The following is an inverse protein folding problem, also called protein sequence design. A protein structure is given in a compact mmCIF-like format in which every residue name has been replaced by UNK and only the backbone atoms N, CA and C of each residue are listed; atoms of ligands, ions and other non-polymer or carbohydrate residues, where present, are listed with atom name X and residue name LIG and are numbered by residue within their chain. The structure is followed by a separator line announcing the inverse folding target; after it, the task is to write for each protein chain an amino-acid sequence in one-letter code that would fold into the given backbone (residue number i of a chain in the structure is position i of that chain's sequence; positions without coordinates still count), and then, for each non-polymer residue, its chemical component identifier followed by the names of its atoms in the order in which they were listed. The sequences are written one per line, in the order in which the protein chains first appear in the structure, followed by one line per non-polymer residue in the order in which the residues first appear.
data_IF_386133907712
#
_entry.id   IF_386133907712
#
_cell.length_a   1.000
_cell.length_b   1.000
_cell.length_c   1.000
_cell.angle_alpha   90.00
_cell.angle_beta   90.00
_cell.angle_gamma   90.00
#
_symmetry.space_group_name_H-M   'P 1'
#
loop_
_entity.id
_entity.type
_entity.pdbx_description
1 polymer ?
#
# COMPACT_ATOMS: atom_id res chain seq x y z
N UNK A 1 -8.08 9.06 -4.24
CA UNK A 1 -8.16 10.28 -3.69
C UNK A 1 -8.32 11.28 -4.00
N UNK A 2 -8.35 11.69 -5.48
CA UNK A 2 -8.45 13.38 -6.04
C UNK A 2 -10.33 13.72 -6.26
N UNK A 3 -10.74 12.68 -6.51
CA UNK A 3 -12.43 12.86 -6.30
C UNK A 3 -12.46 12.74 -5.35
N UNK A 4 -12.18 12.90 -3.91
CA UNK A 4 -12.31 12.63 -2.76
C UNK A 4 -11.79 14.39 -1.92
N UNK A 5 -10.59 14.68 -2.74
CA UNK A 5 -10.01 15.82 -2.14
C UNK A 5 -10.96 16.91 -3.01
N UNK A 6 -11.17 16.28 -4.35
CA UNK A 6 -12.25 17.10 -5.24
C UNK A 6 -13.67 17.80 -4.22
N UNK A 7 -14.15 16.89 -3.72
CA UNK A 7 -15.64 17.05 -3.31
C UNK A 7 -15.65 17.36 -1.88
N UNK A 8 -14.09 17.67 -1.14
CA UNK A 8 -13.86 17.48 0.46
C UNK A 8 -14.78 18.57 0.96
N UNK A 9 -15.05 19.46 0.40
CA UNK A 9 -15.94 20.65 0.78
C UNK A 9 -17.44 20.40 1.08
N UNK A 10 -17.83 19.83 -0.45
CA UNK A 10 -18.86 19.61 -0.51
C UNK A 10 -19.71 18.37 0.48
N UNK A 11 -18.50 17.77 1.27
CA UNK A 11 -18.65 16.36 2.08
C UNK A 11 -18.30 16.86 3.50
N UNK A 12 -17.42 18.30 3.83
CA UNK A 12 -17.31 18.32 4.96
C UNK A 12 -16.26 17.79 4.79
N UNK A 13 -15.16 17.51 4.52
CA UNK A 13 -14.22 16.71 4.92
C UNK A 13 -13.20 17.48 5.41
N UNK A 14 -11.96 17.24 6.05
CA UNK A 14 -10.78 18.16 6.10
C UNK A 14 -9.76 17.89 4.94
N UNK A 15 -9.40 18.32 3.79
CA UNK A 15 -8.67 17.97 2.42
C UNK A 15 -7.00 16.95 2.38
N UNK A 16 -6.52 17.68 4.01
CA UNK A 16 -5.48 16.99 4.35
C UNK A 16 -5.22 16.67 5.33
N UNK A 17 -6.33 15.53 5.63
CA UNK A 17 -6.55 14.59 6.59
C UNK A 17 -7.44 13.17 5.70
N UNK A 18 -6.63 12.42 5.18
CA UNK A 18 -8.07 11.17 4.22
C UNK A 18 -6.68 10.67 3.95
N UNK A 19 -6.69 9.65 4.59
CA UNK A 19 -6.26 8.24 4.48
C UNK A 19 -6.74 6.94 3.75
N UNK A 20 -6.01 6.07 3.40
CA UNK A 20 -6.38 4.72 2.91
C UNK A 20 -6.10 3.75 4.12
N UNK A 21 -7.46 2.85 4.44
CA UNK A 21 -7.22 2.36 5.12
C UNK A 21 -7.44 1.04 4.59
N UNK A 22 -6.39 -0.79 4.59
CA UNK A 22 -6.23 -1.54 3.96
C UNK A 22 -6.33 -2.97 5.02
N UNK A 23 -6.79 -4.06 4.42
CA UNK A 23 -7.00 -5.22 5.48
C UNK A 23 -6.59 -6.48 4.78
N UNK A 24 -5.67 -7.82 5.20
CA UNK A 24 -5.33 -8.46 4.84
C UNK A 24 -5.18 -8.11 3.01
N UNK A 25 -5.47 -8.80 2.17
CA UNK A 25 -5.42 -8.97 0.28
C UNK A 25 -5.50 -6.93 0.13
N UNK A 26 -6.40 -6.14 0.78
CA UNK A 26 -6.36 -4.49 0.59
C UNK A 26 -5.09 -4.30 1.11
N UNK A 27 -4.22 -4.56 2.39
CA UNK A 27 -3.59 -4.10 2.82
C UNK A 27 -2.54 -4.08 1.90
N UNK A 28 -2.31 -4.79 0.56
CA UNK A 28 -1.62 -5.48 -0.55
C UNK A 28 -1.72 -4.06 -1.36
N UNK A 29 -3.13 -3.62 -1.59
CA UNK A 29 -3.91 -3.07 -2.69
C UNK A 29 -3.59 -1.65 -2.24
N UNK A 30 -3.75 -1.13 -0.98
CA UNK A 30 -3.50 -0.17 -0.65
C UNK A 30 -2.04 -0.07 -0.57
N UNK A 31 -1.12 -0.09 0.26
CA UNK A 31 0.21 -0.26 -0.02
C UNK A 31 0.68 -0.43 -1.44
N UNK A 32 0.59 -0.90 -2.45
CA UNK A 32 0.74 -0.95 -3.89
C UNK A 32 0.51 0.40 -4.56
N UNK A 33 -0.93 0.60 -4.32
CA UNK A 33 -1.27 1.54 -4.70
C UNK A 33 -0.37 3.31 -4.44
N UNK A 34 0.14 3.15 -3.40
CA UNK A 34 0.76 4.45 -2.94
C UNK A 34 2.32 3.79 -3.47
N UNK A 35 2.88 3.27 -3.47
CA UNK A 35 4.12 2.73 -4.06
C UNK A 35 4.10 3.39 -5.64
N UNK A 36 3.16 2.97 -5.98
CA UNK A 36 2.99 3.22 -7.88
C UNK A 36 2.43 4.83 -7.79
N UNK A 37 1.98 5.76 -6.82
CA UNK A 37 2.09 6.98 -6.91
C UNK A 37 3.03 7.68 -6.94
N UNK A 38 3.81 7.42 -6.06
CA UNK A 38 5.26 7.60 -5.36
C UNK A 38 6.11 7.64 -6.50
N UNK A 39 6.26 6.78 -7.23
CA UNK A 39 6.90 6.14 -8.42
C UNK A 39 6.75 7.25 -9.32
N UNK A 40 5.09 7.16 -9.43
CA UNK A 40 4.95 8.18 -10.47
C UNK A 40 5.02 9.53 -10.78
N UNK A 41 5.00 10.08 -9.64
CA UNK A 41 6.15 11.53 -8.90
C UNK A 41 7.27 11.47 -8.53
N UNK A 42 7.68 10.58 -9.22
CA UNK A 42 9.32 10.46 -9.11
C UNK A 42 9.58 10.79 -10.70
N UNK A 43 8.81 10.13 -11.69
CA UNK A 43 9.15 9.93 -12.21
C UNK A 43 8.51 11.15 -13.60
N UNK A 44 7.72 12.14 -13.38
CA UNK A 44 7.42 13.10 -13.87
C UNK A 44 7.68 14.34 -13.08
N UNK A 45 7.82 15.23 -14.37
CA UNK A 45 7.34 16.54 -14.04
C UNK A 45 5.81 17.21 -13.09
N UNK A 46 5.77 16.30 -12.25
CA UNK A 46 4.36 16.41 -11.56
C UNK A 46 3.87 17.66 -11.46
N UNK A 47 2.34 17.60 -12.39
CA UNK A 47 1.62 19.26 -11.79
C UNK A 47 1.02 18.61 -10.07
N UNK A 48 0.96 19.83 -9.81
CA UNK A 48 0.29 19.67 -8.29
C UNK A 48 -0.80 18.95 -8.31
N UNK A 49 -1.74 18.53 -8.95
CA UNK A 49 -2.54 17.79 -8.79
C UNK A 49 -2.51 16.02 -8.89
N UNK A 50 -1.23 15.71 -8.82
CA UNK A 50 -0.34 14.27 -8.69
C UNK A 50 -0.07 14.25 -7.31
N UNK A 51 0.51 15.47 -6.33
CA UNK A 51 0.61 14.85 -5.34
C UNK A 51 -0.49 14.79 -4.69
N UNK A 52 -1.62 15.79 -4.73
CA UNK A 52 -3.08 15.50 -4.33
C UNK A 52 -3.41 14.23 -4.44
N UNK A 53 -2.92 12.89 -5.26
CA UNK A 53 -3.40 11.87 -5.32
C UNK A 53 -2.70 11.34 -4.24
N UNK A 54 -1.69 11.52 -3.05
CA UNK A 54 -0.64 10.33 -2.28
C UNK A 54 -2.14 10.66 -1.23
N UNK A 55 -2.22 9.85 -0.12
CA UNK A 55 -2.91 9.78 1.09
C UNK A 55 -2.52 10.70 2.24
N UNK A 56 -2.61 11.10 3.00
CA UNK A 56 -2.26 11.97 4.40
C UNK A 56 -1.57 10.78 4.94
N UNK A 57 -1.71 9.55 5.20
CA UNK A 57 -1.62 8.43 5.91
C UNK A 57 -2.45 7.10 5.66
N UNK A 58 -1.64 5.80 5.69
CA UNK A 58 -2.14 4.91 5.29
C UNK A 58 -2.67 3.77 6.61
N UNK A 59 -3.46 3.01 6.99
CA UNK A 59 -3.83 1.92 7.98
C UNK A 59 -3.26 1.04 7.19
N UNK A 60 -2.71 0.07 7.81
CA UNK A 60 -2.48 -1.51 7.26
C UNK A 60 -2.68 -2.69 8.44
N UNK A 61 -3.86 -3.07 8.24
CA UNK A 61 -4.23 -4.21 9.10
C UNK A 61 -4.06 -5.15 9.02
N UNK A 62 -3.10 -6.57 9.53
CA UNK A 62 -2.76 -7.30 9.14
C UNK A 62 -2.62 -7.63 7.69
N UNK A 63 -1.71 -6.64 7.11
CA UNK A 63 -1.69 -7.01 5.87
C UNK A 63 -0.82 -7.91 5.04
N UNK A 64 -1.35 -8.05 3.70
CA UNK A 64 -0.55 -8.68 2.79
C UNK A 64 0.74 -7.78 2.21
N UNK A 65 1.65 -8.23 2.30
CA UNK A 65 2.45 -6.94 1.82
C UNK A 65 3.74 -7.78 0.86
N UNK A 66 4.51 -8.87 1.40
CA UNK A 66 5.55 -8.90 0.65
C UNK A 66 4.82 -10.07 -0.65
N UNK A 67 5.18 -10.11 -1.79
CA UNK A 67 5.30 -11.07 -2.43
C UNK A 67 6.30 -12.42 -2.54
N UNK A 68 6.90 -12.74 -1.80
CA UNK A 68 8.12 -13.60 -1.58
C UNK A 68 7.49 -14.81 -1.12
N UNK A 69 7.91 -15.64 -1.71
CA UNK A 69 7.20 -17.48 -0.92
C UNK A 69 7.26 -17.79 0.29
N UNK A 70 8.64 -17.19 1.20
CA UNK A 70 8.65 -17.22 2.44
C UNK A 70 7.71 -16.68 3.65
N UNK A 71 7.08 -15.55 2.80
CA UNK A 71 6.22 -14.62 3.61
C UNK A 71 4.72 -14.63 3.09
N UNK A 72 4.66 -14.27 1.92
CA UNK A 72 3.14 -14.14 1.22
C UNK A 72 2.00 -15.13 1.86
N UNK A 73 1.05 -14.50 1.71
CA UNK A 73 -0.12 -15.45 2.14
C UNK A 73 -0.97 -15.85 0.82
N UNK A 74 -0.26 -17.20 0.22
CA UNK A 74 -0.62 -17.91 -1.21
C UNK A 74 -1.85 -17.68 -2.02
N UNK A 75 -2.94 -17.99 -0.96
CA UNK A 75 -3.99 -17.32 -1.67
C UNK A 75 -4.12 -16.03 -2.26
N UNK A 76 -4.02 -14.84 -1.68
CA UNK A 76 -3.77 -13.65 -1.96
C UNK A 76 -2.99 -13.15 -3.37
N UNK A 77 -2.00 -13.60 -3.18
CA UNK A 77 -0.63 -13.99 -4.66
C UNK A 77 -1.49 -14.44 -5.48
N UNK A 78 -1.97 -15.74 -5.21
CA UNK A 78 -2.79 -16.07 -6.81
C UNK A 78 -3.67 -15.09 -6.80
N UNK A 79 -4.64 -14.60 -6.07
CA UNK A 79 -5.71 -13.74 -6.52
C UNK A 79 -5.03 -12.18 -7.26
N UNK A 80 -4.39 -11.54 -6.71
CA UNK A 80 -3.22 -10.77 -6.80
C UNK A 80 -2.69 -10.50 -8.51
N UNK A 81 -1.87 -11.96 -8.05
CA UNK A 81 -0.66 -11.63 -9.79
C UNK A 81 -1.22 -12.75 -10.27
N UNK A 82 -1.98 -13.43 -10.40
CA UNK A 82 -2.46 -14.77 -11.54
C UNK A 82 -1.33 -15.94 -10.77
N UNK A 83 -1.38 -17.12 -11.61
CA UNK A 83 -0.50 -18.31 -11.70
C UNK A 83 0.86 -17.93 -12.18
N UNK A 84 1.19 -16.87 -12.87
CA UNK A 84 2.11 -17.41 -13.63
C UNK A 84 3.08 -16.09 -13.35
N UNK A 85 3.10 -15.55 -11.88
CA UNK A 85 4.30 -13.94 -11.47
C UNK A 85 5.34 -14.37 -11.80
N UNK A 86 5.79 -13.47 -12.70
CA UNK A 86 7.46 -13.72 -12.52
C UNK A 86 8.06 -13.19 -11.38
N UNK A 87 9.79 -12.98 -11.03
CA UNK A 87 10.20 -12.50 -10.51
C UNK A 87 10.36 -11.11 -10.31
N UNK A 88 10.27 -10.68 -11.67
CA UNK A 88 9.95 -8.58 -11.46
C UNK A 88 8.59 -8.72 -10.84
N UNK A 89 7.66 -9.35 -11.02
CA UNK A 89 6.27 -9.12 -10.89
C UNK A 89 6.51 -9.71 -9.19
N UNK A 90 7.37 -10.03 -8.68
CA UNK A 90 7.13 -10.34 -7.42
C UNK A 90 7.84 -9.03 -6.60
N UNK A 91 9.28 -9.00 -7.13
CA UNK A 91 9.89 -7.12 -6.33
C UNK A 91 8.77 -6.32 -6.71
N UNK A 92 8.16 -6.16 -7.99
CA UNK A 92 7.48 -4.99 -7.98
C UNK A 92 6.46 -4.79 -7.18
N UNK A 93 5.57 -5.47 -7.03
CA UNK A 93 4.35 -5.81 -6.17
C UNK A 93 4.73 -6.36 -4.72
N UNK A 94 5.85 -6.32 -4.49
CA UNK A 94 6.04 -6.76 -3.10
C UNK A 94 6.30 -4.78 -1.88
N UNK A 95 5.42 -4.79 -1.36
CA UNK A 95 5.46 -3.29 -0.82
C UNK A 95 6.32 -2.49 -0.21
N UNK A 96 7.00 -3.73 0.83
CA UNK A 96 8.24 -3.34 1.48
C UNK A 96 9.39 -2.83 0.63
N UNK A 97 9.80 -3.36 -1.03
CA UNK A 97 10.97 -3.56 -1.54
C UNK A 97 10.44 -1.97 -2.19
N UNK A 98 9.92 -1.15 -2.02
CA UNK A 98 9.39 -0.27 -3.48
C UNK A 98 8.99 1.16 -2.31
N UNK A 99 9.00 1.34 -0.74
CA UNK A 99 9.36 2.09 -0.09
C UNK A 99 9.83 2.98 -0.31
N UNK A 100 9.34 4.40 -0.29
CA UNK A 100 10.20 5.67 -0.80
C UNK A 100 9.89 6.74 0.35
N UNK A 101 10.62 7.93 0.16
CA UNK A 101 10.82 9.33 0.97
C UNK A 101 9.14 9.88 0.68
N UNK A 102 8.30 9.61 -0.30
CA UNK A 102 7.44 9.33 -0.25
C UNK A 102 5.86 9.11 -0.52
N UNK A 103 6.20 7.97 0.60
CA UNK A 103 5.37 6.88 1.27
C UNK A 103 4.96 7.72 2.61
N UNK A 104 3.49 8.01 2.76
CA UNK A 104 2.96 8.76 3.95
C UNK A 104 3.17 8.05 5.16
N UNK A 105 3.06 8.38 6.13
CA UNK A 105 3.12 7.86 7.48
C UNK A 105 2.12 6.65 7.91
N UNK A 106 3.02 5.73 8.07
CA UNK A 106 1.92 4.06 8.36
C UNK A 106 1.50 3.66 9.55
N UNK A 107 0.37 3.59 9.95
CA UNK A 107 -0.37 2.70 10.94
C UNK A 107 -0.04 1.31 10.99
N UNK A 108 0.27 0.42 11.83
CA UNK A 108 0.73 -1.18 11.23
C UNK A 108 -0.46 -1.47 12.65
N UNK A 109 -1.34 -2.77 12.40
CA UNK A 109 -1.74 -3.38 13.29
C UNK A 109 -2.01 -4.73 13.00
N UNK A 110 -1.21 -5.76 13.15
CA UNK A 110 -1.65 -7.13 13.38
C UNK A 110 -0.88 -8.29 14.60
N UNK A 111 -1.93 -9.18 14.88
CA UNK A 111 -1.91 -9.93 15.78
C UNK A 111 -0.96 -10.76 15.62
N UNK A 112 0.10 -11.47 16.14
CA UNK A 112 1.71 -12.24 16.05
C UNK A 112 1.10 -13.40 15.96
N UNK A 113 -0.36 -13.95 16.37
CA UNK A 113 -0.50 -15.59 16.43
C UNK A 113 -1.40 -15.50 15.12
N UNK A 114 -1.53 -14.60 14.18
CA UNK A 114 -2.73 -14.50 12.91
C UNK A 114 -1.46 -15.87 11.78
N UNK A 115 -2.05 -16.91 12.16
CA UNK A 115 -2.13 -17.92 11.10
C UNK A 115 -2.07 -18.42 9.14
N UNK A 116 -2.91 -17.43 8.85
CA UNK A 116 -3.23 -16.79 7.62
C UNK A 116 -2.35 -16.01 6.73
N UNK A 117 -1.92 -14.98 7.83
CA UNK A 117 -1.37 -13.70 7.00
C UNK A 117 -0.15 -14.10 7.90
N UNK A 118 1.03 -14.16 7.79
CA UNK A 118 2.19 -14.06 8.58
C UNK A 118 2.86 -12.80 8.94
N UNK A 119 2.75 -12.82 10.51
CA UNK A 119 3.56 -10.98 10.68
C UNK A 119 4.39 -10.55 10.48
N UNK A 120 5.74 -11.33 9.39
CA UNK A 120 6.47 -10.75 9.04
C UNK A 120 6.41 -9.76 7.81
N UNK A 121 5.26 -10.12 7.27
CA UNK A 121 4.64 -8.67 6.36
C UNK A 121 4.59 -7.36 7.34
N UNK A 122 3.92 -7.32 7.95
CA UNK A 122 3.77 -5.96 9.16
C UNK A 122 5.58 -6.15 9.69
N UNK A 123 5.85 -6.77 9.71
CA UNK A 123 7.63 -6.44 10.22
C UNK A 123 8.25 -6.50 9.27
N UNK A 124 8.57 -6.36 8.69
CA UNK A 124 8.94 -6.32 6.87
C UNK A 124 8.50 -4.63 6.48
N UNK A 125 7.26 -4.25 6.55
CA UNK A 125 7.20 -2.96 6.33
C UNK A 125 7.57 -1.61 7.40
N UNK A 126 7.36 -2.39 8.81
CA UNK A 126 7.61 -1.47 9.62
C UNK A 126 9.15 -1.28 9.92
N UNK A 127 10.27 -1.89 9.41
CA UNK A 127 11.42 -1.72 9.30
C UNK A 127 11.91 -0.94 7.71
N UNK A 128 11.02 -0.09 6.90
CA UNK A 128 11.13 0.65 5.93
C UNK A 128 11.08 2.36 6.62
#
# INVERSE_FOLDING_TARGET
MLYIRKNADKWHLQRHRIGVLGFSAGGHIASTFVNQICDFKRSSDSKEQEIFAIPDFVGLIYPVISMKDDVTHPGSRKQLLGDNSTSENIIQYSADLNVTSCFPPVFLLHCCDDDLVSIENSLLMYLR
#
